data_IF_398978840037
#
_entry.id   IF_398978840037
#
_cell.length_a   1.000
_cell.length_b   1.000
_cell.length_c   1.000
_cell.angle_alpha   90.00
_cell.angle_beta   90.00
_cell.angle_gamma   90.00
#
_symmetry.space_group_name_H-M   'P 1'
#
loop_
_entity.id
_entity.type
_entity.pdbx_description
1 polymer ?
#
# COMPACT_ATOMS: atom_id res chain seq x y z
N UNK A 1 -25.04 -12.64 45.84
CA UNK A 1 -25.76 -11.84 44.99
C UNK A 1 -25.64 -10.56 44.43
N UNK A 2 -25.48 -10.91 43.39
CA UNK A 2 -25.15 -9.26 42.46
C UNK A 2 -23.91 -8.06 42.64
N UNK A 3 -22.87 -8.77 41.69
CA UNK A 3 -22.29 -7.50 41.01
C UNK A 3 -22.23 -7.10 39.52
N UNK A 4 -23.09 -7.16 38.79
CA UNK A 4 -23.30 -7.79 37.32
C UNK A 4 -22.47 -6.56 36.91
N UNK A 5 -20.79 -6.78 36.52
CA UNK A 5 -20.00 -5.86 35.66
C UNK A 5 -20.05 -5.90 34.15
N UNK A 6 -20.65 -5.14 33.91
CA UNK A 6 -19.66 -4.95 32.41
C UNK A 6 -20.79 -5.31 31.44
N UNK A 7 -21.73 -4.43 31.06
CA UNK A 7 -21.95 -4.66 29.43
C UNK A 7 -22.23 -3.18 29.39
N UNK A 8 -21.63 -2.52 29.53
CA UNK A 8 -21.34 -1.23 28.11
C UNK A 8 -20.92 -1.41 27.28
N UNK A 9 -21.98 -0.83 25.97
CA UNK A 9 -21.88 -0.74 24.55
C UNK A 9 -20.90 -1.45 23.55
N UNK A 10 -22.18 -2.46 23.32
CA UNK A 10 -22.04 -2.88 21.61
C UNK A 10 -22.30 -1.78 20.59
N UNK A 11 -21.86 -1.71 20.47
CA UNK A 11 -22.01 -0.25 19.28
C UNK A 11 -22.55 -0.54 17.72
N UNK A 12 -24.20 -0.93 17.61
CA UNK A 12 -24.46 -1.02 15.70
C UNK A 12 -24.18 -0.14 14.87
N UNK A 13 -23.54 0.86 15.38
CA UNK A 13 -23.31 2.43 14.18
C UNK A 13 -21.83 2.51 13.68
N UNK A 14 -20.72 1.40 13.80
CA UNK A 14 -19.49 1.80 13.46
C UNK A 14 -19.37 0.78 12.16
N UNK A 15 -19.45 1.67 11.08
CA UNK A 15 -19.46 1.12 9.55
C UNK A 15 -18.03 1.28 9.66
N UNK A 16 -17.40 -0.17 9.45
CA UNK A 16 -15.71 0.25 8.95
C UNK A 16 -15.54 0.29 7.36
N UNK A 17 -15.40 1.90 7.32
CA UNK A 17 -15.09 1.91 6.03
C UNK A 17 -13.62 0.60 5.88
N UNK A 18 -14.25 0.25 5.09
CA UNK A 18 -12.78 -0.94 4.24
C UNK A 18 -10.91 -0.53 4.86
N UNK A 19 -10.72 -0.73 5.34
CA UNK A 19 -9.72 -0.43 6.17
C UNK A 19 -8.26 -1.00 5.45
N UNK A 20 -8.09 0.16 4.59
CA UNK A 20 -6.82 -0.88 3.21
C UNK A 20 -5.68 -0.56 5.07
N UNK A 21 -4.42 -1.95 4.24
CA UNK A 21 -4.14 -2.53 5.30
C UNK A 21 -2.80 -1.72 6.50
N UNK A 22 -3.09 -1.41 6.89
CA UNK A 22 -2.41 -0.92 8.40
C UNK A 22 -2.01 -2.71 9.18
N UNK A 23 -0.44 -2.49 8.49
CA UNK A 23 0.38 -3.64 8.87
C UNK A 23 0.87 -3.04 10.61
N UNK A 24 0.13 -3.24 11.80
CA UNK A 24 0.77 -3.09 12.45
C UNK A 24 1.88 -3.89 13.38
N UNK A 25 3.02 -3.48 13.08
CA UNK A 25 3.86 -4.54 13.55
C UNK A 25 4.46 -3.83 15.00
N UNK A 26 4.34 -4.40 16.48
CA UNK A 26 4.58 -3.90 17.41
C UNK A 26 6.03 -3.58 17.43
N UNK A 27 6.78 -4.46 16.65
CA UNK A 27 8.33 -3.99 16.99
C UNK A 27 8.41 -2.92 16.42
N UNK A 28 7.95 -2.11 15.69
CA UNK A 28 8.20 -0.16 14.65
C UNK A 28 7.77 0.36 15.72
N UNK A 29 8.79 1.19 15.67
CA UNK A 29 8.40 3.01 16.56
C UNK A 29 7.49 3.75 15.41
N UNK A 30 7.63 3.99 14.28
CA UNK A 30 6.42 4.19 13.81
C UNK A 30 5.05 3.68 13.60
N UNK A 31 4.80 2.38 13.63
CA UNK A 31 3.29 1.64 13.88
C UNK A 31 3.25 2.09 15.20
N UNK A 32 3.96 1.84 16.45
CA UNK A 32 3.61 2.18 18.23
C UNK A 32 3.07 3.70 17.96
N UNK A 33 3.79 4.85 17.31
CA UNK A 33 3.32 6.04 17.36
C UNK A 33 2.10 6.18 16.59
N UNK A 34 1.67 5.50 15.86
CA UNK A 34 0.14 5.59 15.21
C UNK A 34 0.22 6.35 13.75
N UNK A 35 1.46 6.67 13.36
CA UNK A 35 1.93 7.45 12.13
C UNK A 35 1.16 6.50 11.04
N UNK A 36 0.66 7.49 9.90
CA UNK A 36 0.10 6.15 8.88
C UNK A 36 1.18 6.18 7.69
N UNK A 37 2.26 5.05 7.49
CA UNK A 37 2.63 4.53 6.70
C UNK A 37 2.66 3.17 6.25
N UNK A 38 3.41 2.62 4.97
CA UNK A 38 3.47 1.49 4.19
C UNK A 38 5.03 1.04 4.48
N UNK A 39 4.74 0.00 4.97
CA UNK A 39 5.72 -0.81 4.92
C UNK A 39 6.60 -1.23 3.08
N UNK A 40 5.77 -1.48 2.71
CA UNK A 40 6.18 -1.67 1.14
C UNK A 40 6.96 -1.10 0.45
N UNK A 41 7.24 -1.15 -0.62
CA UNK A 41 8.30 0.11 -1.41
C UNK A 41 7.49 0.12 -2.30
N UNK A 42 7.45 1.38 -2.84
CA UNK A 42 6.81 2.20 -3.59
C UNK A 42 8.00 2.39 -4.41
N UNK A 43 6.84 1.60 -5.92
CA UNK A 43 8.10 1.84 -7.38
C UNK A 43 7.14 2.86 -8.40
N UNK A 44 7.96 3.51 -8.86
CA UNK A 44 7.26 4.65 -9.40
C UNK A 44 7.98 4.42 -10.91
N UNK A 45 7.04 4.24 -11.77
CA UNK A 45 7.37 4.22 -13.53
C UNK A 45 7.32 5.07 -13.66
N UNK A 46 7.88 5.29 -14.97
CA UNK A 46 8.53 6.21 -16.11
C UNK A 46 6.97 7.02 -16.92
N UNK A 47 5.71 6.24 -16.97
CA UNK A 47 4.64 7.38 -17.25
C UNK A 47 4.18 7.79 -15.86
N UNK A 48 4.56 7.45 -14.73
CA UNK A 48 4.32 8.08 -13.39
C UNK A 48 3.31 7.40 -12.62
N UNK A 49 2.85 6.55 -13.07
CA UNK A 49 2.46 5.21 -12.25
C UNK A 49 3.07 4.90 -11.00
N UNK A 50 2.45 4.27 -9.97
CA UNK A 50 2.79 4.18 -8.97
C UNK A 50 2.51 2.29 -8.55
N UNK A 51 3.19 1.82 -8.14
CA UNK A 51 3.26 -0.03 -7.20
C UNK A 51 3.40 0.02 -6.16
N UNK A 52 2.87 -0.23 -5.04
CA UNK A 52 3.52 -0.47 -3.98
C UNK A 52 3.56 -2.41 -3.79
N UNK A 53 4.84 -2.53 -3.63
CA UNK A 53 5.08 -4.33 -2.95
C UNK A 53 3.89 -5.06 -2.48
N UNK A 54 3.24 -4.29 -1.48
CA UNK A 54 2.11 -4.44 -0.56
C UNK A 54 1.08 -4.57 -1.66
N UNK A 55 0.55 -5.15 -1.37
CA UNK A 55 -0.51 -5.65 -2.37
C UNK A 55 -1.88 -5.22 -1.58
N UNK A 56 -2.22 -5.10 -0.41
CA UNK A 56 -3.44 -4.66 0.15
C UNK A 56 -3.12 -3.26 0.31
N UNK A 57 -1.89 -2.32 -0.15
CA UNK A 57 -1.86 -1.04 0.06
C UNK A 57 -2.54 -0.33 -1.10
N UNK A 58 -3.56 0.47 -0.85
CA UNK A 58 -4.31 1.10 -2.09
C UNK A 58 -3.94 2.84 -1.86
N UNK A 59 -3.55 3.31 -1.31
CA UNK A 59 -2.61 4.46 -1.47
C UNK A 59 -1.59 4.34 -1.35
N UNK A 60 -0.93 5.41 -2.65
CA UNK A 60 0.09 5.24 -3.15
C UNK A 60 0.89 6.92 -3.28
N UNK A 61 0.56 7.54 -2.50
CA UNK A 61 1.18 8.33 -2.15
C UNK A 61 2.58 8.56 -1.73
N UNK A 62 3.76 9.02 -2.10
CA UNK A 62 4.97 8.79 -2.08
C UNK A 62 5.04 9.84 -0.03
N UNK A 63 4.35 10.15 0.06
CA UNK A 63 4.67 10.64 1.59
C UNK A 63 4.45 9.95 2.64
N UNK A 64 3.64 8.42 1.95
CA UNK A 64 3.23 7.78 2.99
C UNK A 64 4.12 6.62 2.71
N UNK A 65 5.18 6.30 2.30
CA UNK A 65 6.09 5.42 1.66
C UNK A 65 7.60 6.00 1.81
N UNK A 66 8.07 4.72 3.09
CA UNK A 66 9.01 5.23 3.47
C UNK A 66 10.12 4.99 2.31
N UNK A 67 10.15 4.13 1.76
CA UNK A 67 10.73 3.88 0.82
C UNK A 67 10.25 4.09 -0.80
N UNK A 68 10.96 4.60 -1.48
CA UNK A 68 10.40 5.07 -2.67
C UNK A 68 11.64 4.92 -3.25
N UNK A 69 11.34 4.11 -4.97
CA UNK A 69 12.55 3.66 -5.99
C UNK A 69 11.75 3.95 -7.51
N UNK A 70 12.24 4.03 -8.19
CA UNK A 70 12.39 4.07 -9.86
C UNK A 70 12.09 2.82 -10.30
N UNK A 71 11.45 2.53 -11.14
CA UNK A 71 11.20 1.26 -11.68
C UNK A 71 12.43 0.86 -12.70
N UNK A 72 13.47 1.71 -12.84
CA UNK A 72 14.33 1.38 -13.35
C UNK A 72 15.51 0.83 -12.19
N UNK A 73 15.15 0.66 -11.07
CA UNK A 73 16.35 0.53 -9.82
C UNK A 73 15.63 -1.12 -9.12
N UNK A 74 14.67 -1.34 -9.66
CA UNK A 74 14.09 -3.25 -9.91
C UNK A 74 14.91 -4.42 -10.28
N UNK A 75 15.37 -4.97 -9.56
CA UNK A 75 16.31 -5.76 -9.75
C UNK A 75 15.33 -6.88 -10.60
N UNK A 76 15.81 -7.35 -12.24
CA UNK A 76 15.41 -8.03 -12.71
C UNK A 76 14.74 -7.30 -13.97
N UNK A 77 14.35 -5.46 -14.15
CA UNK A 77 14.38 -5.08 -15.04
C UNK A 77 12.39 -4.62 -14.84
N UNK A 78 12.09 -3.99 -15.57
CA UNK A 78 10.37 -3.24 -15.44
C UNK A 78 10.15 -3.37 -17.13
N UNK A 79 9.03 -4.45 -17.21
CA UNK A 79 8.63 -4.48 -18.79
C UNK A 79 8.36 -3.01 -18.84
N UNK A 80 8.30 -2.16 -18.44
CA UNK A 80 7.52 -0.86 -18.69
C UNK A 80 8.64 0.04 -18.98
N UNK A 81 9.89 -0.11 -18.94
CA UNK A 81 10.97 0.45 -19.40
C UNK A 81 11.48 -0.24 -20.20
N UNK A 82 11.41 -0.97 -21.23
CA UNK A 82 11.55 -1.95 -22.46
C UNK A 82 10.53 -0.83 -23.37
N UNK A 83 11.36 0.06 -24.67
CA UNK A 83 10.64 0.18 -25.75
C UNK A 83 9.60 -0.65 -25.79
N UNK A 84 8.12 -0.32 -25.93
CA UNK A 84 7.00 -0.42 -26.91
C UNK A 84 7.25 -1.31 -28.03
N UNK A 85 7.89 -2.43 -28.63
CA UNK A 85 8.10 -2.90 -29.41
C UNK A 85 6.66 -2.80 -30.59
N UNK A 86 7.05 -1.77 -31.27
CA UNK A 86 5.89 -0.80 -32.08
C UNK A 86 5.85 -2.43 -32.88
N UNK A 87 4.54 -3.00 -33.18
CA UNK A 87 3.76 -3.53 -34.07
C UNK A 87 3.73 -3.79 -35.06
N UNK A 88 4.70 -3.80 -35.49
CA UNK A 88 4.98 -4.32 -37.38
C UNK A 88 3.90 -4.22 -37.92
N UNK A 89 2.63 -3.49 -38.34
CA UNK A 89 1.39 -3.12 -38.68
C UNK A 89 1.81 -4.37 -40.33
N UNK A 90 1.08 -5.60 -40.22
CA UNK A 90 0.82 -6.46 -41.23
C UNK A 90 -0.01 -5.47 -42.09
N UNK A 91 0.58 -4.55 -43.14
CA UNK A 91 -0.36 -4.27 -43.90
C UNK A 91 -1.43 -5.32 -44.90
N UNK A 92 -2.81 -5.65 -45.10
CA UNK A 92 -3.19 -6.39 -46.24
C UNK A 92 -3.83 -5.55 -47.28
#
# INVERSE_FOLDING_TARGET
MRGMDRDLLRDPGRTVASGNGRHSNMACSTCTTGLNHCHGTLIVHGDGLAECTDGQCADLDRARHALTIGCDEVAGGCGCAEPAASPLRHAS
#
